data_IF_329962176629
#
_entry.id   IF_329962176629
#
_cell.length_a   1.000
_cell.length_b   1.000
_cell.length_c   1.000
_cell.angle_alpha   90.00
_cell.angle_beta   90.00
_cell.angle_gamma   90.00
#
_symmetry.space_group_name_H-M   'P 1'
#
loop_
_entity.id
_entity.type
_entity.pdbx_description
1 polymer ?
#
# COMPACT_ATOMS: atom_id res chain seq x y z
N UNK A 1 -55.31 4.54 47.35
CA UNK A 1 -54.92 4.59 45.61
C UNK A 1 -55.60 3.64 45.01
N UNK A 2 -56.33 3.68 44.23
CA UNK A 2 -57.12 2.76 43.33
C UNK A 2 -56.20 1.74 42.56
N UNK A 3 -56.66 0.90 42.34
CA UNK A 3 -55.85 -0.11 41.18
C UNK A 3 -55.85 0.43 39.45
N UNK A 4 -56.51 1.22 39.37
CA UNK A 4 -56.45 1.86 38.21
C UNK A 4 -55.17 2.90 38.17
N UNK A 5 -54.64 3.88 39.31
CA UNK A 5 -53.83 4.16 39.52
C UNK A 5 -52.55 3.49 39.53
N UNK A 6 -51.96 2.57 39.93
CA UNK A 6 -51.39 1.51 40.07
C UNK A 6 -50.85 1.22 38.37
N UNK A 7 -52.13 0.65 37.97
CA UNK A 7 -51.40 0.34 36.68
C UNK A 7 -51.33 1.17 35.57
N UNK A 8 -51.68 2.70 35.36
CA UNK A 8 -51.47 3.51 34.59
C UNK A 8 -49.80 4.08 35.35
N UNK A 9 -49.10 3.86 35.93
CA UNK A 9 -48.21 4.10 36.26
C UNK A 9 -47.31 3.27 36.23
N UNK A 10 -47.66 2.55 36.03
CA UNK A 10 -46.64 0.76 35.55
C UNK A 10 -46.70 0.78 34.18
N UNK A 11 -47.13 1.08 33.40
CA UNK A 11 -47.40 1.44 31.95
C UNK A 11 -46.24 2.65 31.27
N UNK A 12 -46.56 3.74 32.17
CA UNK A 12 -45.89 4.84 32.00
C UNK A 12 -44.31 4.95 32.46
N UNK A 13 -43.82 4.07 33.24
CA UNK A 13 -42.65 3.70 33.87
C UNK A 13 -41.62 2.46 32.71
N UNK A 14 -42.62 1.49 32.22
CA UNK A 14 -42.42 0.69 30.93
C UNK A 14 -42.02 1.32 29.99
N UNK A 15 -42.90 1.97 29.45
CA UNK A 15 -43.00 3.22 28.03
C UNK A 15 -41.34 3.79 28.67
N UNK A 16 -41.25 4.73 29.65
CA UNK A 16 -39.80 5.47 29.95
C UNK A 16 -38.89 4.49 29.76
N UNK A 17 -38.89 3.19 30.24
CA UNK A 17 -37.58 2.16 30.10
C UNK A 17 -37.38 2.03 28.91
N UNK A 18 -38.39 1.78 27.75
CA UNK A 18 -38.62 1.09 26.47
C UNK A 18 -37.92 2.06 25.64
N UNK A 19 -37.90 3.57 25.59
CA UNK A 19 -37.67 4.69 25.32
C UNK A 19 -36.07 5.16 25.91
N UNK A 20 -35.88 4.81 27.22
CA UNK A 20 -34.53 4.71 27.42
C UNK A 20 -33.29 3.69 26.84
N UNK A 21 -33.96 2.66 26.74
CA UNK A 21 -33.26 1.32 26.16
C UNK A 21 -32.86 1.27 24.60
N UNK A 22 -33.74 1.84 24.05
CA UNK A 22 -33.67 2.47 22.45
C UNK A 22 -32.61 3.08 22.60
N UNK A 23 -33.13 4.26 23.11
CA UNK A 23 -31.87 5.72 23.05
C UNK A 23 -30.17 5.30 23.63
N UNK A 24 -30.43 4.05 24.07
CA UNK A 24 -28.78 3.47 24.83
C UNK A 24 -29.01 2.46 23.84
N UNK A 25 -29.29 1.88 22.74
CA UNK A 25 -28.85 1.44 21.80
C UNK A 25 -29.16 2.37 20.78
N UNK A 26 -29.17 3.17 20.24
CA UNK A 26 -28.49 4.24 19.44
C UNK A 26 -27.39 5.07 19.72
N UNK A 27 -27.44 5.52 21.13
CA UNK A 27 -26.13 5.72 21.88
C UNK A 27 -24.78 5.18 21.85
N UNK A 28 -24.85 3.56 21.59
CA UNK A 28 -23.74 2.64 21.52
C UNK A 28 -23.62 2.42 19.94
N UNK A 29 -24.54 2.63 19.49
CA UNK A 29 -24.02 2.46 17.99
C UNK A 29 -23.35 3.54 16.94
N UNK A 30 -24.13 5.03 17.49
CA UNK A 30 -23.34 6.46 17.12
C UNK A 30 -21.86 6.22 17.74
N UNK A 31 -21.24 5.60 19.09
CA UNK A 31 -20.53 5.61 19.84
C UNK A 31 -19.36 4.31 19.08
N UNK A 32 -19.66 3.57 19.00
CA UNK A 32 -19.21 2.26 17.80
C UNK A 32 -18.97 2.68 16.97
N UNK A 33 -19.65 3.66 15.92
CA UNK A 33 -19.42 4.14 14.01
C UNK A 33 -18.41 5.11 14.62
N UNK A 34 -18.50 5.73 15.22
CA UNK A 34 -16.75 6.62 15.92
C UNK A 34 -15.50 6.14 15.70
N UNK A 35 -15.54 5.00 16.60
CA UNK A 35 -15.00 4.26 17.22
C UNK A 35 -13.55 3.53 15.78
N UNK A 36 -14.80 2.84 14.93
CA UNK A 36 -14.47 2.37 13.87
C UNK A 36 -14.05 2.97 12.81
N UNK A 37 -14.63 4.14 12.32
CA UNK A 37 -13.74 5.31 11.58
C UNK A 37 -12.47 6.05 11.98
N UNK A 38 -12.34 5.91 13.53
CA UNK A 38 -10.94 6.50 14.25
C UNK A 38 -10.23 5.20 14.17
N UNK A 39 -10.63 3.92 14.34
CA UNK A 39 -9.61 2.94 13.94
C UNK A 39 -9.13 2.77 12.64
N UNK A 40 -9.77 2.69 11.92
CA UNK A 40 -9.76 3.13 10.21
C UNK A 40 -8.47 4.01 9.84
N UNK A 41 -8.92 5.12 10.22
CA UNK A 41 -7.98 6.22 10.27
C UNK A 41 -6.67 6.09 10.69
N UNK A 42 -6.68 5.22 12.10
CA UNK A 42 -5.16 5.14 12.81
C UNK A 42 -4.51 4.03 11.93
N UNK A 43 -5.28 3.15 11.21
CA UNK A 43 -4.86 1.88 10.30
C UNK A 43 -3.88 2.40 9.25
N UNK A 44 -4.63 3.30 8.39
CA UNK A 44 -4.15 4.12 7.10
C UNK A 44 -3.22 4.90 7.51
N UNK A 45 -3.29 5.65 8.50
CA UNK A 45 -1.74 6.96 8.90
C UNK A 45 -0.98 5.66 9.63
N UNK A 46 -1.03 4.47 10.58
CA UNK A 46 0.19 3.67 10.61
C UNK A 46 1.02 2.65 9.47
N UNK A 47 -0.56 2.79 8.45
CA UNK A 47 0.62 1.67 7.30
C UNK A 47 1.27 3.03 6.59
N UNK A 48 0.69 4.58 6.00
CA UNK A 48 1.56 5.05 5.30
C UNK A 48 2.49 5.59 6.17
N UNK A 49 2.71 5.97 7.70
CA UNK A 49 4.28 6.03 8.24
C UNK A 49 4.86 5.23 8.03
N UNK A 50 4.81 3.35 7.86
CA UNK A 50 5.36 2.30 8.08
C UNK A 50 6.21 2.69 6.38
N UNK A 51 5.45 2.84 5.36
CA UNK A 51 5.89 2.94 4.03
C UNK A 51 7.06 4.22 3.86
N UNK A 52 6.62 5.19 4.51
CA UNK A 52 7.52 6.65 4.45
C UNK A 52 8.59 6.14 5.55
N UNK A 53 8.55 5.17 6.49
CA UNK A 53 10.21 5.00 7.44
C UNK A 53 10.99 3.83 6.25
N UNK A 54 9.88 2.86 5.66
CA UNK A 54 10.77 2.07 4.51
C UNK A 54 11.59 2.55 3.58
N UNK A 55 10.78 3.91 3.23
CA UNK A 55 11.61 4.25 1.88
C UNK A 55 12.46 5.49 2.78
N UNK A 56 12.31 6.46 2.91
CA UNK A 56 13.41 7.01 4.21
C UNK A 56 14.79 5.90 4.29
N UNK A 57 14.47 4.56 5.47
CA UNK A 57 15.25 4.30 5.34
C UNK A 57 16.49 3.55 4.32
N UNK A 58 15.49 3.18 3.37
CA UNK A 58 16.00 2.67 2.07
C UNK A 58 17.35 4.11 1.50
N UNK A 59 16.80 5.62 1.37
CA UNK A 59 17.24 6.20 1.15
C UNK A 59 18.64 6.89 1.84
N UNK A 60 18.40 7.01 3.18
CA UNK A 60 19.23 6.97 3.92
C UNK A 60 20.99 6.31 4.72
N UNK A 61 20.08 5.07 3.94
CA UNK A 61 21.33 4.14 3.89
C UNK A 61 22.49 4.14 3.07
N UNK A 62 21.78 4.76 1.90
CA UNK A 62 22.92 5.09 0.61
C UNK A 62 23.79 6.21 1.25
N UNK A 63 23.38 7.32 2.04
CA UNK A 63 24.45 8.48 2.70
C UNK A 63 24.62 8.11 4.15
N UNK A 64 25.00 6.71 4.32
CA UNK A 64 25.78 6.25 5.59
C UNK A 64 27.22 5.92 5.18
N UNK A 65 27.65 6.58 3.48
CA UNK A 65 28.76 6.30 3.09
C UNK A 65 29.01 5.13 1.91
N UNK A 66 28.34 5.02 1.30
CA UNK A 66 28.23 4.23 -0.11
C UNK A 66 27.71 5.59 -1.38
N UNK A 67 29.46 5.75 -1.41
CA UNK A 67 29.37 6.78 -2.61
C UNK A 67 28.90 5.86 -3.99
N UNK A 68 28.63 4.49 -4.08
CA UNK A 68 28.39 4.47 -5.46
C UNK A 68 27.18 3.69 -5.33
N UNK A 69 25.92 3.02 -4.37
CA UNK A 69 24.90 3.45 -3.68
C UNK A 69 24.27 4.80 -4.22
N UNK A 70 24.96 6.16 -3.48
CA UNK A 70 24.64 7.30 -3.91
C UNK A 70 24.39 7.47 -5.26
N UNK A 71 25.61 7.49 -5.86
CA UNK A 71 25.88 7.61 -7.69
C UNK A 71 25.03 6.91 -8.70
N UNK A 72 24.42 5.84 -8.63
CA UNK A 72 23.29 5.03 -8.65
C UNK A 72 21.71 5.39 -8.58
N UNK A 73 21.35 5.44 -7.58
CA UNK A 73 20.06 6.35 -7.28
C UNK A 73 20.59 7.49 -7.61
N UNK A 74 21.15 8.43 -8.04
CA UNK A 74 21.17 9.86 -8.93
C UNK A 74 20.89 9.76 -10.23
N UNK A 75 21.48 8.61 -10.87
CA UNK A 75 22.06 8.79 -12.40
C UNK A 75 20.14 7.62 -12.79
N UNK A 76 19.18 7.60 -12.76
CA UNK A 76 18.03 7.19 -12.92
C UNK A 76 17.34 5.57 -12.93
N UNK A 77 16.77 5.43 -13.41
CA UNK A 77 16.20 3.59 -13.09
C UNK A 77 17.94 2.94 -13.92
N UNK A 78 18.08 2.95 -14.82
CA UNK A 78 18.84 1.98 -15.44
C UNK A 78 20.17 2.78 -15.61
N UNK A 79 21.02 3.13 -14.52
CA UNK A 79 22.12 3.96 -15.06
C UNK A 79 23.61 3.16 -16.03
N UNK A 80 24.17 4.00 -16.79
CA UNK A 80 25.41 3.32 -17.34
C UNK A 80 26.44 3.29 -16.03
N UNK A 81 26.74 1.58 -16.15
CA UNK A 81 27.67 1.54 -15.34
C UNK A 81 28.73 0.23 -15.75
N UNK A 82 29.78 0.07 -14.84
CA UNK A 82 30.81 -1.00 -15.41
C UNK A 82 30.05 -2.92 -14.94
N UNK A 83 29.20 -3.09 -16.41
CA UNK A 83 28.91 -4.15 -16.11
C UNK A 83 30.01 -5.65 -15.71
N UNK A 84 31.23 -5.46 -15.99
CA UNK A 84 31.88 -6.44 -15.71
C UNK A 84 32.53 -6.20 -14.20
N UNK A 85 31.99 -4.91 -13.38
CA UNK A 85 32.27 -5.02 -11.83
C UNK A 85 31.54 -5.57 -11.18
N UNK A 86 31.12 -6.56 -10.25
CA UNK A 86 30.27 -7.21 -9.64
C UNK A 86 29.82 -6.70 -8.68
N UNK A 87 30.78 -5.90 -7.95
CA UNK A 87 30.33 -4.69 -7.18
C UNK A 87 29.26 -3.71 -7.25
N UNK A 88 29.45 -3.02 -8.57
CA UNK A 88 28.44 -1.78 -8.69
C UNK A 88 27.00 -2.51 -9.36
N UNK A 89 27.25 -3.92 -10.31
CA UNK A 89 25.92 -4.59 -10.50
C UNK A 89 25.19 -5.11 -9.45
N UNK A 90 25.84 -5.58 -8.32
CA UNK A 90 25.04 -5.66 -7.46
C UNK A 90 24.22 -5.02 -6.24
N UNK A 91 24.97 -4.31 -6.08
CA UNK A 91 24.78 -2.51 -5.96
C UNK A 91 22.98 -1.87 -6.24
N UNK A 92 23.06 -2.24 -8.04
CA UNK A 92 22.38 -1.84 -8.94
C UNK A 92 21.18 -2.68 -8.70
N UNK A 93 21.32 -3.94 -8.67
CA UNK A 93 20.78 -5.19 -8.77
C UNK A 93 19.55 -4.95 -7.39
N UNK A 94 20.36 -4.72 -6.44
CA UNK A 94 19.83 -4.60 -5.13
C UNK A 94 18.57 -3.31 -5.20
N UNK A 95 19.04 -2.05 -5.51
CA UNK A 95 18.01 -0.31 -5.69
C UNK A 95 17.45 -1.02 -6.67
N UNK A 96 17.40 -1.61 -7.14
CA UNK A 96 16.69 -2.14 -8.43
C UNK A 96 15.11 -3.66 -7.72
N UNK A 97 15.47 -4.09 -7.10
CA UNK A 97 15.07 -4.82 -6.42
C UNK A 97 13.96 -3.92 -5.40
N UNK A 98 14.18 -3.33 -4.62
CA UNK A 98 13.10 -2.23 -4.37
C UNK A 98 12.11 -1.70 -4.89
N UNK A 99 12.75 -1.52 -5.92
CA UNK A 99 11.81 -0.54 -7.49
C UNK A 99 10.75 -1.84 -7.77
N UNK A 100 11.40 -2.72 -7.89
CA UNK A 100 10.43 -3.70 -8.46
C UNK A 100 9.35 -4.49 -7.33
N UNK A 101 9.76 -4.68 -5.95
CA UNK A 101 8.68 -4.76 -5.14
C UNK A 101 7.56 -3.79 -5.13
N UNK A 102 8.34 -2.24 -5.39
CA UNK A 102 7.02 -1.39 -5.25
C UNK A 102 6.42 -1.13 -7.08
N UNK A 103 6.73 -1.92 -7.93
CA UNK A 103 6.00 -2.16 -9.06
C UNK A 103 4.64 -2.89 -8.94
N UNK A 104 5.55 -3.81 -8.07
CA UNK A 104 4.23 -5.45 -8.43
C UNK A 104 3.31 -5.08 -6.84
N UNK A 105 4.15 -4.10 -5.85
CA UNK A 105 2.81 -3.77 -4.89
C UNK A 105 1.38 -2.60 -5.94
N UNK A 106 1.96 -1.86 -6.38
CA UNK A 106 0.94 -0.85 -7.30
C UNK A 106 0.57 -1.81 -8.38
N UNK A 107 0.95 -2.85 -9.00
CA UNK A 107 0.24 -3.71 -9.67
C UNK A 107 -0.98 -4.48 -8.85
N UNK A 108 -0.94 -4.69 -8.02
CA UNK A 108 -1.63 -5.15 -6.99
C UNK A 108 -2.69 -4.65 -6.47
N UNK A 109 -2.54 -3.44 -6.53
CA UNK A 109 -3.63 -1.95 -6.35
C UNK A 109 -4.12 -2.04 -7.30
N UNK A 110 -3.40 -1.78 -8.10
CA UNK A 110 -4.41 -1.81 -9.45
C UNK A 110 -5.72 -2.65 -9.94
N UNK A 111 -5.10 -3.64 -9.92
CA UNK A 111 -5.88 -5.06 -10.18
C UNK A 111 -7.19 -4.87 -9.15
N UNK A 112 -6.81 -4.65 -7.94
CA UNK A 112 -8.10 -4.68 -6.61
C UNK A 112 -8.60 -3.16 -7.29
N UNK A 113 -8.89 -2.36 -8.09
CA UNK A 113 -9.45 -1.11 -8.34
C UNK A 113 -9.14 -0.11 -7.52
N UNK A 114 -7.90 -0.16 -6.62
CA UNK A 114 -7.27 0.88 -5.59
C UNK A 114 -6.92 2.12 -6.31
N UNK A 115 -6.49 2.07 -7.60
CA UNK A 115 -5.37 2.94 -8.30
C UNK A 115 -5.80 3.16 -9.34
N UNK A 116 -6.16 4.17 -9.96
CA UNK A 116 -6.86 4.30 -11.26
C UNK A 116 -6.00 3.97 -12.40
N UNK A 117 -6.03 4.08 -13.77
CA UNK A 117 -5.06 3.61 -14.53
C UNK A 117 -3.84 4.54 -15.45
N UNK A 118 -4.61 5.66 -15.18
CA UNK A 118 -3.40 7.03 -15.49
C UNK A 118 -2.65 6.48 -14.35
N UNK A 119 -2.83 6.67 -13.17
CA UNK A 119 -1.99 6.64 -12.05
C UNK A 119 -0.82 5.31 -12.21
N UNK A 120 -1.98 4.22 -12.50
CA UNK A 120 -0.52 2.65 -13.03
C UNK A 120 -0.11 3.02 -14.08
N UNK A 121 -0.54 3.67 -15.25
CA UNK A 121 0.26 3.40 -16.23
C UNK A 121 1.59 4.39 -16.06
N UNK A 122 1.74 5.15 -15.16
CA UNK A 122 3.14 5.81 -15.05
C UNK A 122 4.00 4.94 -14.06
N UNK A 123 3.50 3.60 -13.59
CA UNK A 123 4.26 2.41 -12.86
C UNK A 123 4.54 1.54 -14.13
N UNK A 124 3.73 1.16 -14.72
CA UNK A 124 3.34 0.52 -15.46
C UNK A 124 4.83 0.90 -16.64
N UNK A 125 5.01 1.87 -17.02
CA UNK A 125 6.03 2.24 -18.12
C UNK A 125 7.54 2.24 -17.40
N UNK A 126 7.77 2.46 -16.08
CA UNK A 126 8.59 2.23 -15.33
C UNK A 126 9.31 0.98 -14.97
N UNK A 127 7.92 -0.25 -14.96
CA UNK A 127 8.55 -1.53 -14.91
C UNK A 127 9.32 -2.14 -15.88
N UNK A 128 8.24 -1.30 -17.17
CA UNK A 128 8.88 -1.74 -18.89
C UNK A 128 10.31 -1.16 -18.87
N UNK A 129 10.84 -0.18 -18.50
CA UNK A 129 12.20 0.25 -18.62
C UNK A 129 13.21 -0.96 -17.92
N UNK A 130 13.18 -1.82 -16.89
CA UNK A 130 13.72 -3.17 -16.89
C UNK A 130 13.03 -4.53 -17.83
N UNK A 131 11.63 -4.07 -17.75
CA UNK A 131 11.43 -5.83 -18.75
C UNK A 131 11.92 -5.66 -19.60
N UNK A 132 12.36 -5.08 -20.65
CA UNK A 132 12.71 -4.44 -21.98
C UNK A 132 13.91 -4.39 -22.49
N UNK A 133 15.15 -4.18 -21.13
CA UNK A 133 16.38 -4.58 -21.06
C UNK A 133 16.64 -6.09 -20.83
N UNK A 134 17.35 -6.55 -21.55
CA UNK A 134 17.35 -7.91 -21.89
C UNK A 134 18.39 -8.80 -20.71
N UNK A 135 19.58 -7.46 -20.17
CA UNK A 135 20.17 -7.51 -19.08
C UNK A 135 18.93 -8.00 -17.85
N UNK A 136 18.97 -6.51 -17.53
CA UNK A 136 17.84 -6.32 -16.14
C UNK A 136 16.55 -7.36 -16.02
N UNK A 137 15.82 -7.84 -17.21
CA UNK A 137 14.36 -8.54 -17.47
C UNK A 137 14.82 -10.11 -16.47
N UNK A 138 15.53 -10.61 -16.02
CA UNK A 138 15.57 -11.57 -15.31
C UNK A 138 15.41 -11.19 -13.81
N UNK A 139 15.95 -9.71 -13.36
CA UNK A 139 15.60 -9.42 -12.08
C UNK A 139 14.51 -9.31 -11.98
N UNK A 140 13.46 -8.85 -12.39
CA UNK A 140 12.25 -8.33 -12.58
C UNK A 140 11.41 -9.69 -12.45
N UNK A 141 11.50 -11.19 -13.85
CA UNK A 141 11.17 -11.95 -13.86
C UNK A 141 10.76 -12.76 -12.57
N UNK A 142 12.27 -12.70 -11.96
CA UNK A 142 12.65 -13.69 -11.10
C UNK A 142 11.85 -13.24 -9.65
N UNK A 143 11.02 -11.90 -9.45
CA UNK A 143 11.10 -11.47 -8.28
C UNK A 143 9.00 -11.15 -8.58
N UNK A 144 8.60 -10.97 -9.91
CA UNK A 144 7.33 -10.67 -9.65
C UNK A 144 6.32 -12.05 -9.86
N UNK A 145 4.71 -11.95 -9.52
CA UNK A 145 4.12 -13.02 -10.14
C UNK A 145 4.23 -13.32 -11.47
N UNK A 146 3.76 -14.57 -11.88
CA UNK A 146 3.69 -15.10 -13.33
C UNK A 146 2.74 -13.90 -13.94
N UNK A 147 1.70 -13.81 -13.26
CA UNK A 147 0.20 -12.82 -13.52
C UNK A 147 1.07 -11.25 -14.21
N UNK A 148 1.63 -10.38 -13.07
CA UNK A 148 2.22 -9.41 -13.83
C UNK A 148 3.56 -9.80 -14.32
N UNK A 149 4.50 -10.61 -14.31
CA UNK A 149 5.16 -10.85 -15.58
C UNK A 149 4.52 -11.02 -17.11
N UNK A 150 2.62 -11.84 -17.26
CA UNK A 150 2.25 -11.81 -18.19
C UNK A 150 1.96 -10.70 -18.67
N UNK A 151 1.37 -9.85 -17.82
CA UNK A 151 0.87 -8.35 -17.81
C UNK A 151 2.39 -7.54 -18.74
N UNK A 152 3.32 -7.67 -18.18
CA UNK A 152 4.57 -6.95 -18.63
C UNK A 152 4.85 -7.37 -20.03
N UNK A 153 4.93 -8.98 -19.91
CA UNK A 153 5.22 -9.01 -21.48
C UNK A 153 4.13 -8.82 -22.70
N UNK A 154 2.63 -8.54 -22.51
CA UNK A 154 1.80 -7.93 -23.49
C UNK A 154 1.68 -6.69 -23.82
N UNK A 155 3.08 -5.62 -23.03
CA UNK A 155 3.26 -4.35 -23.13
C UNK A 155 4.68 -4.55 -23.66
N UNK A 156 5.71 -5.39 -23.67
CA UNK A 156 6.89 -5.33 -23.89
C UNK A 156 6.79 -5.26 -25.30
N UNK A 157 7.65 -4.28 -25.69
CA UNK A 157 8.51 -3.76 -27.38
C UNK A 157 9.15 -5.03 -27.64
N UNK A 158 10.57 -5.58 -26.78
CA UNK A 158 11.48 -6.45 -26.56
C UNK A 158 11.87 -7.58 -26.27
N UNK A 159 12.11 -8.85 -27.59
CA UNK A 159 12.49 -9.62 -26.93
C UNK A 159 13.59 -10.43 -27.17
N UNK A 160 13.58 -10.49 -25.63
CA UNK A 160 14.66 -11.26 -24.59
C UNK A 160 13.71 -12.65 -24.39
#
# INVERSE_FOLDING_TARGET
MSNAERTMRMIALSDLTNILGMLGIIGSLIFVGIEIQQSQTIAIASQLQARNDALMSFYSTALEGNETALRLLDKGLIPEIDWSNDYEREVLSAITRVRIISYLNAYDQYRLGLIPEDTFEFTRNRALVFYDDCRTRPWITQRVTSDFNSFLQKYSEKNC
#
